data_IF_648677433421
#
_entry.id   IF_648677433421
#
_cell.length_a   1.000
_cell.length_b   1.000
_cell.length_c   1.000
_cell.angle_alpha   90.00
_cell.angle_beta   90.00
_cell.angle_gamma   90.00
#
_symmetry.space_group_name_H-M   'P 1'
#
loop_
_entity.id
_entity.type
_entity.pdbx_description
1 polymer ?
#
# COMPACT_ATOMS: atom_id res chain seq x y z
N UNK A 1 25.67 -23.42 -26.16
CA UNK A 1 24.45 -23.38 -26.02
C UNK A 1 24.15 -21.92 -25.39
N UNK A 2 24.87 -21.16 -25.15
CA UNK A 2 24.57 -20.21 -24.01
C UNK A 2 23.11 -19.47 -24.03
N UNK A 3 22.61 -19.59 -23.27
CA UNK A 3 21.15 -19.04 -23.59
C UNK A 3 21.88 -16.85 -22.90
N UNK A 4 21.54 -15.99 -23.43
CA UNK A 4 21.39 -14.52 -23.17
C UNK A 4 20.43 -14.91 -22.00
N UNK A 5 20.60 -13.74 -20.69
CA UNK A 5 20.12 -13.90 -19.41
C UNK A 5 18.89 -13.01 -20.19
N UNK A 6 17.90 -12.77 -20.79
CA UNK A 6 17.01 -12.19 -21.66
C UNK A 6 16.38 -11.03 -20.61
N UNK A 7 16.91 -10.03 -20.91
CA UNK A 7 16.03 -8.51 -20.68
C UNK A 7 14.92 -8.78 -20.18
N UNK A 8 14.42 -8.26 -18.61
CA UNK A 8 13.87 -7.88 -17.97
C UNK A 8 13.96 -6.73 -17.08
N UNK A 9 14.78 -6.12 -17.34
CA UNK A 9 14.87 -4.72 -16.52
C UNK A 9 13.59 -4.04 -16.74
N UNK A 10 12.37 -4.98 -15.87
CA UNK A 10 10.48 -4.46 -15.88
C UNK A 10 10.77 -3.36 -15.46
N UNK A 11 10.41 -2.39 -15.96
CA UNK A 11 10.11 -1.04 -15.17
C UNK A 11 10.44 -1.26 -13.90
N UNK A 12 11.56 -0.53 -13.19
CA UNK A 12 11.41 -0.62 -11.46
C UNK A 12 10.76 1.05 -11.59
N UNK A 13 9.47 0.75 -12.10
CA UNK A 13 8.79 2.31 -11.49
C UNK A 13 8.98 2.51 -9.89
N UNK A 14 9.78 3.50 -9.53
CA UNK A 14 10.42 3.97 -8.67
C UNK A 14 9.26 4.98 -7.62
N UNK A 15 8.30 4.88 -8.32
CA UNK A 15 7.30 5.56 -7.84
C UNK A 15 6.53 4.91 -6.87
N UNK A 16 6.39 5.67 -5.33
CA UNK A 16 5.70 5.00 -4.10
C UNK A 16 4.19 4.95 -4.72
N UNK A 17 3.37 3.74 -4.60
CA UNK A 17 2.06 3.28 -4.83
C UNK A 17 1.41 4.05 -4.01
N UNK A 18 0.04 5.13 -4.12
CA UNK A 18 -0.52 5.88 -3.26
C UNK A 18 -1.82 5.18 -3.35
N UNK A 19 -2.30 5.22 -2.31
CA UNK A 19 -4.19 4.95 -2.12
C UNK A 19 -4.58 5.91 -1.19
N UNK A 20 -5.66 6.06 -1.72
CA UNK A 20 -6.49 7.54 -0.51
C UNK A 20 -7.75 6.66 -0.11
N UNK A 21 -8.08 6.50 0.91
CA UNK A 21 -8.97 6.26 2.01
C UNK A 21 -9.91 7.64 2.09
N UNK A 22 -10.94 7.70 1.30
CA UNK A 22 -12.14 8.70 1.59
C UNK A 22 -13.07 8.11 1.83
N UNK A 23 -14.09 9.04 2.05
CA UNK A 23 -15.70 8.66 2.67
C UNK A 23 -16.27 9.89 4.09
N UNK A 24 -17.21 9.60 4.00
CA UNK A 24 -18.33 11.00 5.12
C UNK A 24 -17.92 10.16 6.80
N UNK A 25 -17.98 11.15 7.49
CA UNK A 25 -18.21 10.42 8.45
C UNK A 25 -18.84 9.98 9.09
N UNK A 26 -18.56 8.54 9.69
CA UNK A 26 -19.12 7.78 9.90
C UNK A 26 -18.80 6.59 9.36
N UNK A 27 -18.27 6.90 7.93
CA UNK A 27 -18.12 5.96 6.76
C UNK A 27 -17.48 4.47 7.33
N UNK A 28 -16.72 4.21 8.72
CA UNK A 28 -16.29 2.83 8.74
C UNK A 28 -14.70 2.97 8.30
N UNK A 29 -13.75 4.02 7.86
CA UNK A 29 -12.42 4.38 6.99
C UNK A 29 -11.48 3.60 8.45
N UNK A 30 -11.38 4.22 9.20
CA UNK A 30 -10.93 3.78 10.62
C UNK A 30 -10.74 2.38 10.79
N UNK A 31 -12.38 1.87 10.70
CA UNK A 31 -12.41 0.54 10.74
C UNK A 31 -11.92 -0.74 9.73
N UNK A 32 -11.90 -0.31 8.30
CA UNK A 32 -11.53 -1.04 7.54
C UNK A 32 -10.05 -0.65 7.36
N UNK A 33 -9.30 0.61 7.83
CA UNK A 33 -7.72 0.43 7.98
C UNK A 33 -7.51 -0.34 8.78
N UNK A 34 -7.72 -0.27 10.11
CA UNK A 34 -7.15 -1.25 11.18
C UNK A 34 -7.15 -2.45 10.91
N UNK A 35 -8.34 -2.88 9.85
CA UNK A 35 -8.43 -4.50 9.38
C UNK A 35 -7.70 -4.47 8.38
N UNK A 36 -7.15 -3.53 7.26
CA UNK A 36 -5.97 -3.73 6.45
C UNK A 36 -4.93 -4.18 7.39
N UNK A 37 -4.58 -3.14 8.53
CA UNK A 37 -3.14 -3.02 9.06
C UNK A 37 -2.80 -4.31 9.62
N UNK A 38 -3.68 -5.65 9.87
CA UNK A 38 -2.81 -6.95 10.55
C UNK A 38 -2.89 -7.91 9.14
N UNK A 39 -2.56 -7.08 8.27
CA UNK A 39 -2.65 -8.33 7.18
C UNK A 39 -0.91 -8.24 6.91
N UNK A 40 -0.75 -9.45 6.52
CA UNK A 40 0.73 -9.42 6.50
C UNK A 40 1.36 -9.18 4.98
N UNK A 41 0.40 -8.35 3.78
CA UNK A 41 0.18 -7.68 2.48
C UNK A 41 0.48 -6.32 2.77
N UNK A 42 0.37 -5.63 4.14
CA UNK A 42 0.41 -4.24 4.66
C UNK A 42 1.94 -4.29 5.27
N UNK A 43 3.15 -5.42 5.36
CA UNK A 43 4.43 -5.40 5.84
C UNK A 43 4.89 -4.36 4.72
N UNK A 44 6.00 -3.45 5.28
CA UNK A 44 6.20 -2.34 4.58
C UNK A 44 5.36 -1.48 3.94
N UNK A 45 4.32 -1.36 4.71
CA UNK A 45 3.45 0.02 4.35
C UNK A 45 3.46 1.13 5.40
N UNK A 46 3.36 2.08 5.04
CA UNK A 46 3.73 3.45 6.08
C UNK A 46 1.92 4.28 5.76
N UNK A 47 1.67 4.29 6.98
CA UNK A 47 0.32 5.21 6.76
C UNK A 47 0.51 6.52 7.38
N UNK A 48 -0.54 7.39 6.38
CA UNK A 48 -0.41 8.52 6.89
C UNK A 48 -1.89 9.14 7.43
N UNK A 49 -2.26 9.65 8.64
CA UNK A 49 -3.86 10.20 9.03
C UNK A 49 -3.48 11.84 9.82
N UNK A 50 -4.61 12.01 9.38
CA UNK A 50 -4.98 13.71 10.00
C UNK A 50 -5.66 13.95 11.58
N UNK A 51 -5.67 12.60 12.42
CA UNK A 51 -5.99 12.42 13.58
C UNK A 51 -5.64 11.20 14.29
N UNK A 52 -4.90 11.09 15.56
CA UNK A 52 -4.65 9.88 15.97
C UNK A 52 -5.63 9.87 17.21
N UNK A 53 -6.85 8.99 17.73
CA UNK A 53 -7.84 9.00 18.77
C UNK A 53 -8.90 7.90 19.22
N UNK A 54 -8.68 6.84 20.25
CA UNK A 54 -8.82 6.30 21.02
C UNK A 54 -9.13 4.48 20.00
#
# INVERSE_FOLDING_TARGET
MSEPASGAAADLDRRIPVTILTGFLGAGKTTLLNHLLRQPQMEGCAVLINEFGA
#
